data_IF_293781007714
#
_entry.id   IF_293781007714
#
_cell.length_a   1.000
_cell.length_b   1.000
_cell.length_c   1.000
_cell.angle_alpha   90.00
_cell.angle_beta   90.00
_cell.angle_gamma   90.00
#
_symmetry.space_group_name_H-M   'P 1'
#
loop_
_entity.id
_entity.type
_entity.pdbx_description
1 polymer ?
#
# COMPACT_ATOMS: atom_id res chain seq x y z
N UNK A 1 8.28 50.99 -18.89
CA UNK A 1 9.52 50.91 -17.54
C UNK A 1 8.60 49.56 -16.89
N UNK A 2 8.71 48.75 -17.03
CA UNK A 2 8.03 47.40 -16.13
C UNK A 2 8.42 47.72 -14.68
N UNK A 3 6.62 47.70 -14.51
CA UNK A 3 6.19 47.52 -12.98
C UNK A 3 6.23 45.48 -13.21
N UNK A 4 7.00 45.08 -13.17
CA UNK A 4 6.47 43.69 -13.03
C UNK A 4 6.90 43.30 -11.36
N UNK A 5 5.40 43.61 -10.71
CA UNK A 5 5.10 43.72 -9.31
C UNK A 5 5.01 42.58 -9.28
N UNK A 6 6.13 41.55 -9.04
CA UNK A 6 6.54 40.15 -8.26
C UNK A 6 5.32 39.92 -7.43
N UNK A 7 4.31 38.71 -8.26
CA UNK A 7 3.50 38.11 -7.36
C UNK A 7 4.06 37.59 -6.65
N UNK A 8 4.79 37.35 -5.03
CA UNK A 8 4.69 36.57 -4.28
C UNK A 8 3.76 35.68 -4.22
N UNK A 9 3.51 34.58 -5.30
CA UNK A 9 3.18 34.03 -5.09
C UNK A 9 3.42 33.02 -4.00
N UNK A 10 2.21 32.93 -3.28
CA UNK A 10 2.74 32.20 -1.79
C UNK A 10 2.65 30.84 -2.20
N UNK A 11 4.13 30.27 -2.60
CA UNK A 11 4.11 29.03 -3.24
C UNK A 11 3.39 27.81 -2.31
N UNK A 12 3.04 27.64 -2.26
CA UNK A 12 2.47 26.46 -1.06
C UNK A 12 3.32 25.17 -1.87
N UNK A 13 4.38 24.55 -1.54
CA UNK A 13 5.01 23.32 -1.87
C UNK A 13 3.98 22.29 -1.92
N UNK A 14 3.97 21.63 -3.12
CA UNK A 14 3.34 19.92 -2.71
C UNK A 14 3.12 19.79 -1.05
N UNK A 15 2.57 18.90 -0.73
CA UNK A 15 2.97 18.23 0.71
C UNK A 15 3.93 17.24 0.44
N UNK A 16 4.63 16.93 1.47
CA UNK A 16 5.86 16.37 1.05
C UNK A 16 5.98 14.80 0.83
N UNK A 17 4.73 14.08 1.33
CA UNK A 17 4.26 13.20 1.02
C UNK A 17 3.62 12.41 -0.30
N UNK A 18 3.16 13.82 -1.13
CA UNK A 18 2.97 13.61 -2.44
C UNK A 18 4.31 13.89 -3.13
N UNK A 19 5.37 14.41 -2.82
CA UNK A 19 6.82 14.85 -3.56
C UNK A 19 7.40 13.15 -3.31
N UNK A 20 7.28 13.12 -2.30
CA UNK A 20 8.11 11.42 -1.88
C UNK A 20 7.57 10.25 -2.31
N UNK A 21 6.50 10.20 -2.81
CA UNK A 21 5.13 8.98 -2.42
C UNK A 21 5.75 7.95 -3.30
N UNK A 22 7.08 8.45 -4.35
CA UNK A 22 7.93 7.11 -4.72
C UNK A 22 8.86 6.47 -4.35
N UNK A 23 9.53 7.52 -3.47
CA UNK A 23 10.41 6.81 -2.40
C UNK A 23 10.09 6.24 -1.62
N UNK A 24 9.26 6.61 -0.82
CA UNK A 24 8.21 5.80 0.34
C UNK A 24 8.06 4.81 -0.30
N UNK A 25 7.35 4.80 -1.24
CA UNK A 25 6.85 3.57 -1.85
C UNK A 25 8.08 2.31 -1.90
N UNK A 26 9.22 2.76 -2.43
CA UNK A 26 10.44 1.81 -2.58
C UNK A 26 10.65 1.36 -1.38
N UNK A 27 10.79 2.19 -0.21
CA UNK A 27 11.37 1.70 0.67
C UNK A 27 10.55 0.98 1.57
N UNK A 28 9.13 1.31 1.50
CA UNK A 28 8.08 0.08 1.71
C UNK A 28 8.51 -1.10 1.07
N UNK A 29 9.03 -1.29 -0.02
CA UNK A 29 8.93 -3.07 -0.68
C UNK A 29 10.09 -2.97 -0.65
N UNK A 30 11.02 -2.70 -0.07
CA UNK A 30 12.24 -3.11 0.33
C UNK A 30 12.04 -3.82 1.96
N UNK A 31 11.64 -2.64 2.59
CA UNK A 31 11.28 -3.26 4.33
C UNK A 31 10.09 -4.78 3.64
N UNK A 32 9.11 -4.86 3.07
CA UNK A 32 7.98 -5.76 2.77
C UNK A 32 8.87 -6.85 2.17
N UNK A 33 9.72 -7.00 1.48
CA UNK A 33 10.84 -7.79 0.59
C UNK A 33 11.25 -8.26 1.77
N UNK A 34 12.36 -7.58 2.97
CA UNK A 34 13.44 -8.32 3.39
C UNK A 34 12.49 -8.81 4.95
N UNK A 35 11.10 -8.30 5.04
CA UNK A 35 10.47 -8.76 6.14
C UNK A 35 9.86 -10.36 6.03
N UNK A 36 9.51 -10.42 4.56
CA UNK A 36 9.04 -11.62 3.85
C UNK A 36 10.06 -12.61 3.14
N UNK A 37 11.53 -12.06 3.43
CA UNK A 37 12.52 -12.86 2.80
C UNK A 37 12.45 -13.24 1.31
N UNK A 38 12.22 -12.22 0.76
CA UNK A 38 11.89 -12.59 -0.78
C UNK A 38 13.26 -11.75 -1.42
N UNK A 39 13.30 -12.31 -2.32
CA UNK A 39 14.56 -12.07 -3.40
C UNK A 39 14.49 -10.44 -4.22
N UNK A 40 13.13 -10.35 -4.53
CA UNK A 40 12.99 -8.91 -5.01
C UNK A 40 11.66 -8.16 -5.11
N UNK A 41 12.02 -7.02 -5.23
CA UNK A 41 10.58 -5.92 -4.74
C UNK A 41 9.35 -6.55 -5.85
N UNK A 42 9.59 -6.39 -7.17
CA UNK A 42 8.63 -7.12 -7.74
C UNK A 42 7.66 -8.08 -7.56
N UNK A 43 8.20 -8.88 -6.21
CA UNK A 43 7.57 -10.05 -5.94
C UNK A 43 6.97 -9.30 -4.53
N UNK A 44 7.51 -8.68 -3.88
CA UNK A 44 7.28 -7.85 -2.65
C UNK A 44 5.78 -7.17 -3.06
N UNK A 45 5.82 -6.76 -4.31
CA UNK A 45 5.06 -6.03 -4.48
C UNK A 45 3.67 -6.63 -5.35
N UNK A 46 3.83 -7.71 -5.77
CA UNK A 46 2.79 -8.86 -6.04
C UNK A 46 2.11 -9.50 -4.88
N UNK A 47 2.89 -9.82 -3.59
CA UNK A 47 2.77 -10.00 -1.97
C UNK A 47 1.72 -8.98 -1.56
N UNK A 48 1.93 -7.70 -1.74
CA UNK A 48 1.71 -6.46 -0.76
C UNK A 48 -0.13 -6.77 -1.86
N UNK A 49 -0.08 -6.25 -3.08
CA UNK A 49 -0.86 -6.36 -4.07
C UNK A 49 -2.60 -7.60 -3.44
N UNK A 50 -1.53 -9.38 -3.57
CA UNK A 50 -2.60 -10.00 -2.94
C UNK A 50 -3.44 -9.49 -1.87
N UNK A 51 -2.05 -9.38 -0.46
CA UNK A 51 -3.18 -9.24 0.64
C UNK A 51 -3.84 -7.87 0.35
N UNK A 52 -3.69 -6.85 -0.04
CA UNK A 52 -4.93 -5.66 -0.40
C UNK A 52 -6.26 -6.01 -1.28
N UNK A 53 -6.07 -6.81 -2.11
CA UNK A 53 -7.27 -7.46 -2.52
C UNK A 53 -8.16 -8.08 -1.56
N UNK A 54 -7.20 -8.99 -1.29
CA UNK A 54 -8.12 -10.13 0.09
C UNK A 54 -9.07 -9.38 1.35
N UNK A 55 -8.03 -8.29 1.29
CA UNK A 55 -8.25 -7.67 2.68
C UNK A 55 -9.50 -6.63 1.91
N UNK A 56 -9.08 -6.30 1.29
CA UNK A 56 -10.32 -4.73 0.93
C UNK A 56 -12.08 -5.98 0.36
N UNK A 57 -11.93 -7.05 -0.01
CA UNK A 57 -12.63 -8.11 -0.79
C UNK A 57 -13.84 -7.97 0.78
N UNK A 58 -13.02 -7.96 2.19
CA UNK A 58 -13.68 -8.38 3.87
C UNK A 58 -14.49 -7.36 3.99
N UNK A 59 -13.90 -6.25 3.68
CA UNK A 59 -14.48 -4.83 4.36
C UNK A 59 -15.65 -4.16 4.02
N UNK A 60 -16.45 -3.16 4.70
CA UNK A 60 -18.18 -2.47 3.94
C UNK A 60 -16.84 -0.92 3.20
N UNK A 61 -17.72 -0.59 2.61
CA UNK A 61 -16.72 1.23 1.60
C UNK A 61 -16.71 1.77 2.85
N UNK A 62 -17.43 2.23 4.33
CA UNK A 62 -16.76 2.72 5.08
C UNK A 62 -14.78 2.71 5.77
N UNK A 63 -15.41 1.26 5.99
CA UNK A 63 -14.21 1.01 6.84
C UNK A 63 -12.61 0.75 5.53
N UNK A 64 -13.03 0.85 4.27
CA UNK A 64 -12.63 0.84 3.22
C UNK A 64 -11.68 2.35 3.19
N UNK A 65 -12.26 3.17 2.82
CA UNK A 65 -11.97 4.44 2.99
C UNK A 65 -11.10 5.20 3.80
N UNK A 66 -11.93 4.82 5.70
CA UNK A 66 -11.28 5.10 6.72
C UNK A 66 -9.73 4.38 6.47
N UNK A 67 -9.51 3.00 6.11
CA UNK A 67 -8.02 2.29 6.01
C UNK A 67 -7.18 2.57 4.99
N UNK A 68 -8.57 3.31 3.49
CA UNK A 68 -7.09 4.03 2.70
C UNK A 68 -6.80 5.76 3.25
N UNK A 69 -7.51 5.95 3.94
CA UNK A 69 -6.63 7.39 4.43
C UNK A 69 -5.45 7.19 5.15
N UNK A 70 -5.23 6.10 5.86
CA UNK A 70 -4.28 6.30 6.47
C UNK A 70 -2.68 5.43 5.77
N UNK A 71 -3.44 4.55 4.57
CA UNK A 71 -2.20 4.82 3.71
C UNK A 71 -1.40 5.87 2.94
N UNK A 72 0.30 5.45 2.68
CA UNK A 72 0.98 6.44 2.09
C UNK A 72 0.18 6.33 0.93
N UNK A 73 0.54 7.37 0.16
CA UNK A 73 0.03 7.73 -1.12
C UNK A 73 -0.06 6.60 -2.32
N UNK A 74 0.89 6.07 -2.70
CA UNK A 74 1.39 4.90 -3.71
C UNK A 74 0.57 3.66 -2.79
N UNK A 75 0.38 3.27 -1.92
CA UNK A 75 -0.47 2.58 -1.10
C UNK A 75 -1.87 2.09 -1.53
N UNK A 76 -2.12 3.76 -1.08
CA UNK A 76 -3.18 3.99 -1.12
C UNK A 76 -3.96 3.72 -2.28
N UNK A 77 -3.18 4.42 -2.79
CA UNK A 77 -3.35 3.86 -5.08
C UNK A 77 -3.38 2.17 -5.21
N UNK A 78 -2.51 1.94 -5.15
CA UNK A 78 -2.56 0.20 -5.05
C UNK A 78 -3.50 -0.71 -4.27
N UNK A 79 -3.95 -0.17 -3.62
CA UNK A 79 -4.83 -0.47 -2.33
C UNK A 79 -7.01 -0.69 -3.12
N UNK A 80 -6.58 0.15 -3.87
CA UNK A 80 -8.04 0.30 -4.39
C UNK A 80 -8.14 0.41 -6.05
N UNK A 81 -6.64 0.08 -6.29
CA UNK A 81 -6.65 -0.31 -8.28
C UNK A 81 -7.21 -1.41 -8.52
N UNK A 82 -8.14 -1.59 -9.69
CA UNK A 82 -8.88 -2.10 -10.51
C UNK A 82 -10.06 -3.17 -9.92
N UNK A 83 -10.57 -2.42 -8.42
CA UNK A 83 -11.17 -3.04 -7.54
C UNK A 83 -12.75 -2.82 -8.10
N UNK A 84 -13.47 -3.91 -8.28
CA UNK A 84 -14.71 -3.99 -8.63
C UNK A 84 -15.64 -3.91 -7.10
N UNK A 85 -16.31 -2.94 -7.01
CA UNK A 85 -17.04 -2.43 -5.79
C UNK A 85 -18.57 -3.53 -5.77
N UNK A 86 -18.56 -3.60 -7.13
CA UNK A 86 -20.34 -4.39 -6.87
C UNK A 86 -19.87 -6.35 -6.66
N UNK A 87 -18.56 -6.66 -6.94
CA UNK A 87 -18.08 -8.06 -6.26
C UNK A 87 -19.04 -8.00 -4.68
N UNK A 88 -19.26 -9.32 -4.60
CA UNK A 88 -20.14 -9.55 -3.46
C UNK A 88 -18.75 -9.78 -2.29
N UNK A 89 -19.12 -9.04 -0.91
CA UNK A 89 -18.11 -9.22 0.11
C UNK A 89 -18.65 -10.40 0.48
N UNK A 90 -16.81 -10.65 0.76
CA UNK A 90 -16.19 -11.92 1.72
C UNK A 90 -16.45 -11.47 3.07
N UNK A 91 -16.41 -12.79 3.99
CA UNK A 91 -16.21 -12.48 5.63
C UNK A 91 -15.30 -12.92 5.36
N UNK A 92 -14.46 -12.21 6.63
CA UNK A 92 -13.15 -12.85 7.42
C UNK A 92 -12.94 -14.20 7.62
N UNK A 93 -12.92 -15.14 6.77
CA UNK A 93 -12.73 -16.74 7.26
C UNK A 93 -11.12 -17.10 7.84
N UNK A 94 -11.02 -18.48 7.71
CA UNK A 94 -9.43 -18.55 8.51
C UNK A 94 -8.29 -18.17 8.00
N UNK A 95 -6.87 -17.66 8.41
CA UNK A 95 -6.00 -17.41 8.11
C UNK A 95 -5.84 -18.00 7.22
N UNK A 96 -5.21 -19.29 7.29
CA UNK A 96 -5.01 -20.36 5.40
C UNK A 96 -5.59 -20.27 4.37
N UNK A 97 -7.21 -19.68 4.60
CA UNK A 97 -7.75 -19.23 3.64
C UNK A 97 -7.83 -18.66 2.41
N UNK A 98 -7.37 -17.29 3.64
CA UNK A 98 -6.99 -15.68 3.30
C UNK A 98 -5.74 -16.11 2.37
N UNK A 99 -4.58 -16.54 2.77
CA UNK A 99 -3.48 -16.92 2.47
C UNK A 99 -3.13 -17.50 1.16
N UNK A 100 -3.93 -18.64 1.24
CA UNK A 100 -4.71 -19.54 -0.33
C UNK A 100 -5.07 -18.12 -0.85
N UNK A 101 -6.13 -17.48 -1.00
CA UNK A 101 -6.54 -16.25 -1.40
C UNK A 101 -6.00 -15.28 -2.17
N UNK A 102 -4.52 -15.01 -0.92
CA UNK A 102 -3.37 -14.27 -1.30
C UNK A 102 -2.17 -14.43 -2.36
N UNK A 103 -1.90 -16.28 -2.26
CA UNK A 103 -1.42 -16.73 -3.53
C UNK A 103 -1.79 -16.85 -4.80
N UNK A 104 -3.31 -17.19 -4.88
CA UNK A 104 -3.55 -17.25 -6.16
C UNK A 104 -4.29 -15.84 -6.94
N UNK A 105 -3.62 -14.52 -6.74
CA UNK A 105 -3.24 -13.96 -7.61
C UNK A 105 -1.96 -14.48 -8.27
N UNK A 106 -2.46 -14.05 -9.70
CA UNK A 106 -1.36 -14.28 -10.37
C UNK A 106 -0.31 -15.70 -10.37
N UNK A 107 -0.70 -17.03 -9.96
CA UNK A 107 -0.32 -18.34 -9.66
C UNK A 107 0.87 -18.39 -9.60
N UNK A 108 1.15 -18.22 -11.25
CA UNK A 108 2.65 -18.39 -11.52
C UNK A 108 3.60 -17.45 -10.88
N UNK A 109 3.38 -16.24 -10.64
CA UNK A 109 4.20 -15.22 -10.89
C UNK A 109 4.18 -14.96 -9.07
N UNK A 110 3.64 -15.40 -8.12
CA UNK A 110 2.98 -15.06 -6.87
C UNK A 110 3.98 -16.28 -5.72
N UNK A 111 4.71 -15.68 -5.36
CA UNK A 111 5.85 -16.39 -4.25
C UNK A 111 5.66 -15.75 -2.67
N UNK A 112 4.33 -15.44 -2.67
CA UNK A 112 4.09 -14.81 -1.08
C UNK A 112 4.51 -16.15 -0.43
N UNK A 113 4.88 -15.85 0.94
CA UNK A 113 4.89 -17.14 1.63
C UNK A 113 3.56 -17.21 2.55
N UNK A 114 3.72 -18.02 3.65
CA UNK A 114 2.25 -18.71 4.41
C UNK A 114 2.23 -17.50 5.38
N UNK A 115 3.35 -16.22 5.91
CA UNK A 115 3.67 -15.16 6.22
C UNK A 115 3.15 -13.88 6.14
N UNK A 116 2.70 -13.98 4.45
CA UNK A 116 2.42 -12.79 3.87
C UNK A 116 1.30 -11.64 4.27
N UNK A 117 0.47 -12.05 4.56
CA UNK A 117 -0.32 -11.08 5.57
C UNK A 117 0.16 -10.40 6.55
N UNK A 118 0.83 -10.92 7.82
CA UNK A 118 1.54 -10.87 8.69
C UNK A 118 2.99 -9.80 8.09
N UNK A 119 3.44 -10.06 7.30
CA UNK A 119 4.68 -9.35 6.71
C UNK A 119 4.13 -8.39 6.18
N UNK A 120 3.34 -7.81 5.52
CA UNK A 120 2.99 -6.89 5.15
C UNK A 120 2.11 -5.63 5.77
N UNK A 121 1.84 -6.40 6.79
CA UNK A 121 0.95 -5.21 8.53
C UNK A 121 2.04 -4.83 8.90
N UNK A 122 3.83 -5.98 9.29
CA UNK A 122 5.07 -5.72 10.02
C UNK A 122 5.36 -4.43 8.81
N UNK A 123 5.74 -4.52 7.46
CA UNK A 123 6.61 -3.89 6.88
C UNK A 123 5.31 -2.44 7.22
N UNK A 124 4.32 -2.14 6.49
CA UNK A 124 3.42 -0.95 6.81
C UNK A 124 3.71 -0.72 8.42
N UNK A 125 4.27 -1.26 9.56
CA UNK A 125 4.46 -0.50 10.58
C UNK A 125 5.42 -0.14 10.62
N UNK A 126 6.29 -0.76 10.13
CA UNK A 126 8.16 0.23 9.81
C UNK A 126 7.72 1.39 9.02
N UNK A 127 7.02 1.31 7.94
CA UNK A 127 6.94 2.82 7.17
C UNK A 127 6.84 3.50 8.23
N UNK A 128 5.53 3.74 8.66
CA UNK A 128 4.76 4.73 9.50
C UNK A 128 5.61 5.04 10.73
N UNK A 129 6.57 4.07 11.26
CA UNK A 129 7.10 4.72 12.50
C UNK A 129 8.71 5.70 11.94
N UNK A 130 8.93 5.20 10.59
CA UNK A 130 9.78 6.19 9.59
C UNK A 130 9.26 7.77 9.55
N UNK A 131 7.73 7.73 9.10
CA UNK A 131 7.37 8.81 8.82
C UNK A 131 6.80 10.03 9.82
N UNK A 132 6.66 9.22 10.96
CA UNK A 132 6.37 9.88 12.32
C UNK A 132 8.38 10.30 12.78
N UNK A 133 9.18 10.07 12.76
CA UNK A 133 10.10 9.68 13.30
C UNK A 133 11.12 11.01 12.52
N UNK A 134 10.72 11.53 11.09
CA UNK A 134 11.22 12.55 10.30
C UNK A 134 10.12 13.47 9.80
N UNK A 135 8.93 13.60 10.59
CA UNK A 135 8.44 14.84 10.63
C UNK A 135 8.63 15.98 11.70
#
# INVERSE_FOLDING_TARGET
MENIVKRKENIMPVPAEYQRASDDFYEYLVDARNTAGLWSTHVSYTMTQGVFQVFRRRLSLENTIAFANILPVCLRALFIADWNINEPRRPFGDYAEMIKEVKSLRGEHNFSPDTAIRDVATAFSILLRYSNSNG
#
